data_IF_939179192653
#
_entry.id   IF_939179192653
#
_cell.length_a   1.000
_cell.length_b   1.000
_cell.length_c   1.000
_cell.angle_alpha   90.00
_cell.angle_beta   90.00
_cell.angle_gamma   90.00
#
_symmetry.space_group_name_H-M   'P 1'
#
loop_
_entity.id
_entity.type
_entity.pdbx_description
1 polymer ?
#
# COMPACT_ATOMS: atom_id res chain seq x y z
N UNK A 1 -16.56 14.13 29.17
CA UNK A 1 -16.34 14.43 27.70
C UNK A 1 -15.86 13.15 27.39
N UNK A 2 -16.68 12.83 26.02
CA UNK A 2 -16.26 11.88 25.37
C UNK A 2 -14.97 11.91 24.67
N UNK A 3 -13.70 11.35 25.16
CA UNK A 3 -12.44 11.19 24.45
C UNK A 3 -12.54 10.53 23.48
N UNK A 4 -12.80 11.15 22.01
CA UNK A 4 -12.48 10.61 20.95
C UNK A 4 -11.53 9.91 20.32
N UNK A 5 -10.99 8.48 20.08
CA UNK A 5 -10.31 8.03 19.87
C UNK A 5 -9.20 8.16 18.89
N UNK A 6 -8.09 8.22 19.70
CA UNK A 6 -6.88 9.76 18.99
C UNK A 6 -7.18 8.90 17.20
N UNK A 7 -7.88 9.28 16.53
CA UNK A 7 -7.75 8.47 14.93
C UNK A 7 -6.41 8.77 14.81
N UNK A 8 -5.92 7.51 14.71
CA UNK A 8 -4.29 7.39 14.49
C UNK A 8 -4.24 7.51 12.49
N UNK A 9 -3.78 8.88 12.45
CA UNK A 9 -3.70 8.82 11.11
C UNK A 9 -3.36 8.34 10.41
N UNK A 10 -3.53 8.12 8.99
CA UNK A 10 -2.43 6.70 8.29
C UNK A 10 -1.36 7.32 8.15
N UNK A 11 -0.27 6.56 8.49
CA UNK A 11 1.42 6.60 8.16
C UNK A 11 1.61 6.41 6.89
N UNK A 12 1.47 7.28 6.17
CA UNK A 12 2.27 7.38 4.62
C UNK A 12 3.12 7.05 4.79
N UNK A 13 4.59 7.50 5.53
CA UNK A 13 6.14 7.18 5.32
C UNK A 13 6.08 5.44 5.68
N UNK A 14 5.11 4.93 6.56
CA UNK A 14 5.25 3.63 7.24
C UNK A 14 5.17 2.99 5.36
N UNK A 15 3.80 3.39 4.92
CA UNK A 15 3.38 2.82 3.47
C UNK A 15 3.80 2.96 2.51
N UNK A 16 4.67 4.08 2.27
CA UNK A 16 5.32 4.37 1.46
C UNK A 16 6.86 3.21 1.41
N UNK A 17 7.31 3.03 2.70
CA UNK A 17 8.40 2.49 3.15
C UNK A 17 8.12 0.98 2.61
N UNK A 18 6.66 -0.18 3.15
CA UNK A 18 6.40 -0.99 2.92
C UNK A 18 6.71 -1.48 1.16
N UNK A 19 5.84 -0.71 0.65
CA UNK A 19 5.62 -0.67 -0.73
C UNK A 19 7.13 -0.76 -1.31
N UNK A 20 8.13 0.24 -0.77
CA UNK A 20 9.40 0.23 -1.45
C UNK A 20 9.94 -0.94 -1.08
N UNK A 21 9.76 -1.76 0.41
CA UNK A 21 10.21 -2.94 0.32
C UNK A 21 9.96 -4.26 -0.62
N UNK A 22 8.86 -4.49 -0.54
CA UNK A 22 7.83 -5.36 -1.39
C UNK A 22 8.50 -5.42 -2.97
N UNK A 23 8.58 -3.87 -3.32
CA UNK A 23 9.26 -4.01 -4.30
C UNK A 23 10.66 -4.01 -4.52
N UNK A 24 11.57 -4.07 -3.80
CA UNK A 24 13.10 -4.53 -3.94
C UNK A 24 12.93 -6.05 -3.77
N UNK A 25 11.87 -6.62 -2.73
CA UNK A 25 11.69 -8.01 -2.75
C UNK A 25 11.47 -8.78 -4.12
N UNK A 26 10.47 -7.96 -4.79
CA UNK A 26 9.73 -8.78 -5.78
C UNK A 26 10.53 -8.13 -7.49
N UNK A 27 11.48 -7.75 -7.36
CA UNK A 27 12.07 -7.44 -8.68
C UNK A 27 11.77 -7.00 -9.94
N UNK A 28 12.19 -9.11 -9.42
CA UNK A 28 12.25 -9.56 -11.03
C UNK A 28 10.97 -9.96 -11.67
N UNK A 29 9.91 -10.02 -10.41
CA UNK A 29 8.44 -10.22 -10.67
C UNK A 29 7.61 -9.12 -11.72
N UNK A 30 7.50 -8.86 -12.81
CA UNK A 30 7.06 -8.08 -13.91
C UNK A 30 5.20 -7.91 -13.22
N UNK A 31 5.28 -8.28 -12.94
CA UNK A 31 3.24 -8.08 -12.35
C UNK A 31 3.51 -7.33 -11.08
N UNK A 32 3.85 -8.17 -9.91
CA UNK A 32 3.79 -7.86 -8.90
C UNK A 32 4.82 -6.21 -8.93
N UNK A 33 5.90 -5.74 -9.51
CA UNK A 33 5.85 -4.56 -9.42
C UNK A 33 5.33 -3.01 -10.64
N UNK A 34 4.78 -4.26 -11.58
CA UNK A 34 3.58 -2.58 -11.97
C UNK A 34 2.64 -2.68 -11.21
N UNK A 35 1.99 -3.84 -10.66
CA UNK A 35 0.98 -3.77 -9.64
C UNK A 35 1.00 -2.69 -8.47
N UNK A 36 2.71 -2.71 -7.96
CA UNK A 36 3.12 -1.88 -6.96
C UNK A 36 3.51 -0.66 -7.29
N UNK A 37 3.73 -0.19 -8.30
CA UNK A 37 4.29 0.95 -9.25
C UNK A 37 2.67 1.73 -9.06
N UNK A 38 1.83 1.51 -9.77
CA UNK A 38 0.52 1.91 -10.07
C UNK A 38 0.13 2.66 -8.40
N UNK A 39 0.57 1.63 -7.28
CA UNK A 39 -0.58 2.29 -5.80
C UNK A 39 0.86 3.44 -5.46
N UNK A 40 2.10 3.10 -5.58
CA UNK A 40 3.23 3.74 -5.02
C UNK A 40 2.65 5.30 -5.77
N UNK A 41 2.81 5.59 -7.07
CA UNK A 41 2.76 6.79 -7.57
C UNK A 41 1.77 7.83 -7.32
N UNK A 42 0.53 6.92 -6.69
CA UNK A 42 -0.87 7.59 -6.12
C UNK A 42 -0.43 8.37 -4.35
N UNK A 43 0.73 7.46 -3.89
CA UNK A 43 1.42 8.02 -2.76
C UNK A 43 2.17 8.77 -2.16
N UNK A 44 3.35 8.72 -3.62
CA UNK A 44 5.00 9.49 -3.70
C UNK A 44 4.61 10.89 -2.81
N UNK A 45 3.99 11.34 -3.17
CA UNK A 45 3.75 13.04 -3.01
C UNK A 45 2.59 13.42 -2.02
N UNK A 46 2.04 12.34 -1.39
CA UNK A 46 0.95 12.83 -0.60
C UNK A 46 2.05 13.43 0.98
N UNK A 47 1.57 14.37 1.43
CA UNK A 47 2.06 14.53 2.85
C UNK A 47 1.15 14.19 4.20
N UNK A 48 -0.21 14.16 3.63
CA UNK A 48 -1.04 13.72 4.56
C UNK A 48 -2.74 13.16 3.49
N UNK A 49 -3.17 12.89 3.97
CA UNK A 49 -4.73 11.89 3.60
C UNK A 49 -5.08 13.64 3.25
N UNK A 50 -6.10 13.51 2.13
CA UNK A 50 -6.88 15.26 1.61
C UNK A 50 -8.09 14.93 2.66
N UNK A 51 -8.84 14.15 3.06
CA UNK A 51 -9.75 13.88 4.30
C UNK A 51 -9.78 12.43 4.53
N UNK A 52 -11.10 12.13 5.17
CA UNK A 52 -11.17 11.13 5.70
C UNK A 52 -11.57 9.91 4.86
N UNK A 53 -12.61 10.20 3.54
CA UNK A 53 -12.75 9.24 2.41
C UNK A 53 -11.42 8.73 1.78
N UNK A 54 -10.30 10.09 1.36
CA UNK A 54 -8.85 9.75 1.04
C UNK A 54 -8.13 8.50 2.14
N UNK A 55 -8.15 9.27 3.01
CA UNK A 55 -7.80 8.07 3.96
C UNK A 55 -7.82 6.59 4.01
N UNK A 56 -9.29 6.32 3.99
CA UNK A 56 -9.97 4.84 3.94
C UNK A 56 -9.97 4.79 2.56
N UNK A 57 -9.80 5.43 1.74
CA UNK A 57 -9.53 4.78 0.04
C UNK A 57 -7.95 4.44 0.52
N UNK A 58 -7.14 5.42 0.44
CA UNK A 58 -5.17 5.16 0.76
C UNK A 58 -5.27 3.10 1.94
N UNK A 59 -6.02 3.06 2.81
CA UNK A 59 -6.26 1.48 3.87
C UNK A 59 -6.55 0.59 2.70
N UNK A 60 -7.96 0.71 2.37
CA UNK A 60 -7.99 -0.22 1.32
C UNK A 60 -7.71 -0.32 0.12
N UNK A 61 -7.11 0.06 -0.57
CA UNK A 61 -6.05 -0.09 -1.69
C UNK A 61 -5.04 -0.65 -1.64
N UNK A 62 -4.06 0.05 -0.91
CA UNK A 62 -3.07 -0.74 -0.08
C UNK A 62 -3.48 -2.12 0.50
N UNK A 63 -4.59 -2.25 1.04
CA UNK A 63 -4.82 -3.78 1.56
C UNK A 63 -4.85 -4.66 0.58
N UNK A 64 -5.73 -4.13 -0.54
CA UNK A 64 -5.99 -4.69 -2.14
C UNK A 64 -5.17 -5.51 -2.86
N UNK A 65 -3.57 -4.37 -2.64
CA UNK A 65 -2.80 -4.39 -3.39
C UNK A 65 -1.51 -5.63 -2.40
N UNK A 66 -1.75 -5.29 -1.20
CA UNK A 66 -1.34 -6.88 -0.88
C UNK A 66 -1.52 -7.88 -0.41
N UNK A 67 -3.10 -8.07 -0.83
CA UNK A 67 -3.58 -9.49 -1.34
C UNK A 67 -2.75 -9.59 -2.54
N UNK A 68 -3.66 -8.92 -3.52
CA UNK A 68 -2.66 -9.33 -4.79
C UNK A 68 -1.54 -9.54 -5.16
N UNK A 69 -0.17 -8.80 -4.32
CA UNK A 69 1.08 -9.56 -4.08
C UNK A 69 1.35 -10.81 -3.75
N UNK A 70 0.52 -11.26 -2.76
CA UNK A 70 0.51 -12.52 -1.65
C UNK A 70 0.14 -13.80 -3.21
N UNK A 71 -1.44 -13.29 -4.11
CA UNK A 71 -1.87 -14.15 -4.98
C UNK A 71 -0.54 -14.79 -6.33
N UNK A 72 -0.36 -13.41 -6.69
CA UNK A 72 0.61 -13.74 -7.74
C UNK A 72 1.82 -14.22 -7.04
N UNK A 73 2.51 -14.07 -6.17
CA UNK A 73 3.56 -14.54 -5.22
C UNK A 73 3.16 -15.97 -4.95
N UNK A 74 2.51 -16.39 -4.92
CA UNK A 74 1.61 -17.65 -4.40
C UNK A 74 1.96 -18.22 -5.81
N UNK A 75 1.37 -18.00 -6.70
CA UNK A 75 0.98 -18.18 -8.10
C UNK A 75 2.36 -18.85 -9.14
N UNK A 76 3.39 -18.27 -9.06
CA UNK A 76 4.91 -18.06 -9.68
C UNK A 76 5.64 -19.04 -8.75
N UNK A 77 5.53 -19.31 -7.47
CA UNK A 77 6.33 -20.54 -6.57
C UNK A 77 5.77 -21.90 -7.01
N UNK A 78 4.72 -22.04 -7.79
CA UNK A 78 3.96 -23.55 -8.17
C UNK A 78 4.24 -23.68 -9.51
N UNK A 79 4.86 -23.02 -10.07
CA UNK A 79 5.89 -23.39 -11.69
C UNK A 79 7.05 -23.80 -11.37
#
# INVERSE_FOLDING_TARGET
MREQPDHETLDLIEMRRRLTALRSKHSDNLLITSLLNRFFVKVAFLLKPTDLAHEQYLKSEFERTLIKVKEIAARTRSD
#
